data_IF_907938840988
#
_entry.id   IF_907938840988
#
_cell.length_a   1.000
_cell.length_b   1.000
_cell.length_c   1.000
_cell.angle_alpha   90.00
_cell.angle_beta   90.00
_cell.angle_gamma   90.00
#
_symmetry.space_group_name_H-M   'P 1'
#
loop_
_entity.id
_entity.type
_entity.pdbx_description
1 polymer ?
#
# COMPACT_ATOMS: atom_id res chain seq x y z
N UNK A 1 -7.44 0.64 13.81
CA UNK A 1 -7.25 -0.47 12.77
C UNK A 1 -5.64 0.20 12.49
N UNK A 2 -4.69 0.89 12.52
CA UNK A 2 -3.30 1.03 12.00
C UNK A 2 -2.13 0.46 13.30
N UNK A 3 -2.61 0.44 14.41
CA UNK A 3 -2.06 0.22 15.74
C UNK A 3 -2.22 -1.49 15.20
N UNK A 4 -3.36 -1.83 15.48
CA UNK A 4 -3.27 -3.67 15.09
C UNK A 4 -2.82 -4.02 13.63
N UNK A 5 -2.73 -3.36 12.59
CA UNK A 5 -1.90 -3.91 11.98
C UNK A 5 -0.10 -3.64 12.09
N UNK A 6 0.30 -2.73 13.05
CA UNK A 6 1.65 -2.64 13.27
C UNK A 6 1.83 -3.97 14.38
N UNK A 7 1.25 -4.68 15.29
CA UNK A 7 1.15 -5.71 16.09
C UNK A 7 0.89 -6.40 15.34
N UNK A 8 0.17 -7.01 14.38
CA UNK A 8 0.40 -7.80 13.59
C UNK A 8 1.62 -8.22 12.86
N UNK A 9 2.29 -7.18 12.12
CA UNK A 9 3.77 -6.93 11.93
C UNK A 9 4.82 -7.46 12.70
N UNK A 10 4.64 -6.94 13.45
CA UNK A 10 5.42 -6.99 14.65
C UNK A 10 6.04 -8.22 14.61
N UNK A 11 4.25 -8.83 15.49
CA UNK A 11 4.25 -10.26 15.67
C UNK A 11 4.94 -11.53 14.71
N UNK A 12 5.02 -10.88 13.52
CA UNK A 12 4.75 -11.83 12.26
C UNK A 12 6.21 -11.68 12.54
N UNK A 13 7.42 -10.23 12.07
CA UNK A 13 8.34 -10.57 12.36
C UNK A 13 8.69 -11.03 13.40
N UNK A 14 8.56 -11.37 14.76
CA UNK A 14 9.20 -12.06 15.84
C UNK A 14 9.18 -13.44 15.42
N UNK A 15 7.89 -13.99 14.76
CA UNK A 15 8.07 -15.86 14.50
C UNK A 15 8.93 -15.94 13.73
N UNK A 16 9.50 -14.60 12.30
CA UNK A 16 10.30 -14.89 11.40
C UNK A 16 11.48 -14.89 11.94
N UNK A 17 11.88 -14.50 12.86
CA UNK A 17 13.18 -13.88 13.63
C UNK A 17 13.56 -15.06 14.25
N UNK A 18 12.81 -15.56 14.33
CA UNK A 18 13.41 -16.74 15.38
C UNK A 18 14.40 -17.44 15.00
N UNK A 19 15.28 -17.93 15.51
CA UNK A 19 16.57 -18.47 14.79
C UNK A 19 16.25 -20.45 14.40
N UNK A 20 15.99 -20.43 13.18
CA UNK A 20 15.85 -21.76 12.51
C UNK A 20 17.29 -23.28 12.85
N UNK A 21 16.67 -23.72 13.62
CA UNK A 21 17.53 -25.35 13.86
C UNK A 21 17.57 -25.41 12.74
N UNK A 22 18.69 -25.67 12.29
CA UNK A 22 18.92 -26.34 10.49
C UNK A 22 17.57 -27.63 10.01
N UNK A 23 17.01 -28.35 11.41
CA UNK A 23 16.38 -29.37 11.28
C UNK A 23 14.95 -29.10 11.27
N UNK A 24 14.65 -27.76 11.46
CA UNK A 24 13.10 -27.44 11.50
C UNK A 24 12.78 -26.12 10.14
N UNK A 25 13.60 -26.28 8.90
CA UNK A 25 13.74 -25.79 7.78
C UNK A 25 12.60 -26.55 7.05
N UNK A 26 12.32 -28.13 7.37
CA UNK A 26 11.82 -28.89 6.38
C UNK A 26 10.52 -29.55 7.00
N UNK A 27 10.06 -28.47 8.46
CA UNK A 27 9.26 -28.97 9.45
C UNK A 27 8.01 -28.05 8.79
N UNK A 28 6.38 -29.03 9.40
CA UNK A 28 5.13 -27.96 9.01
C UNK A 28 5.66 -26.65 9.48
N UNK A 29 6.12 -25.95 10.89
CA UNK A 29 5.83 -24.89 11.53
C UNK A 29 7.41 -24.01 11.07
N UNK A 30 7.60 -24.71 10.18
CA UNK A 30 9.38 -24.04 9.30
C UNK A 30 8.50 -23.17 7.82
N UNK A 31 7.51 -23.98 7.24
CA UNK A 31 6.76 -23.86 6.19
C UNK A 31 6.23 -22.65 6.61
N UNK A 32 5.52 -22.93 7.65
CA UNK A 32 4.36 -21.74 8.04
C UNK A 32 5.21 -20.44 8.33
N UNK A 33 6.41 -20.42 8.89
CA UNK A 33 7.18 -19.32 9.58
C UNK A 33 7.70 -18.73 7.70
N UNK A 34 8.06 -19.64 6.89
CA UNK A 34 8.39 -19.14 5.66
C UNK A 34 7.51 -18.70 4.96
N UNK A 35 6.33 -18.74 5.00
CA UNK A 35 4.95 -18.01 4.29
C UNK A 35 3.95 -16.93 5.34
N UNK A 36 4.46 -16.65 6.49
CA UNK A 36 4.27 -15.76 7.41
C UNK A 36 5.80 -14.55 6.66
N UNK A 37 6.68 -15.07 6.45
CA UNK A 37 8.03 -14.04 6.17
C UNK A 37 7.36 -13.64 4.49
N UNK A 38 6.84 -14.07 3.92
CA UNK A 38 6.49 -14.26 2.25
C UNK A 38 5.60 -13.18 2.61
N UNK A 39 4.47 -13.32 3.38
CA UNK A 39 3.12 -12.63 2.79
C UNK A 39 3.40 -11.24 3.60
N UNK A 40 4.36 -11.15 4.95
CA UNK A 40 4.47 -9.37 5.15
C UNK A 40 5.54 -9.01 4.09
N UNK A 41 6.33 -9.74 3.39
CA UNK A 41 7.29 -9.15 2.57
C UNK A 41 6.61 -8.61 1.04
N UNK A 42 5.08 -9.08 0.97
CA UNK A 42 4.65 -9.05 -0.17
C UNK A 42 3.46 -7.69 0.44
N UNK A 43 3.28 -7.79 1.63
CA UNK A 43 2.46 -6.47 1.99
C UNK A 43 3.48 -5.05 1.52
N UNK A 44 4.54 -5.34 2.18
CA UNK A 44 5.78 -4.31 2.22
C UNK A 44 6.08 -3.83 0.36
N UNK A 45 5.82 -4.99 -0.14
CA UNK A 45 6.36 -4.54 -1.63
C UNK A 45 5.11 -3.82 -2.27
N UNK A 46 4.28 -4.16 -2.06
CA UNK A 46 2.95 -3.77 -2.36
C UNK A 46 2.62 -2.24 -1.82
N UNK A 47 2.85 -1.62 -0.57
CA UNK A 47 3.12 -0.34 -0.44
C UNK A 47 3.94 0.41 -0.80
N UNK A 48 5.57 -0.17 -1.03
CA UNK A 48 6.07 1.03 -1.84
C UNK A 48 5.95 1.10 -2.95
N UNK A 49 4.95 0.07 -4.28
CA UNK A 49 4.69 0.20 -5.43
C UNK A 49 3.85 1.48 -5.47
N UNK A 50 2.37 1.21 -4.65
CA UNK A 50 1.46 2.02 -4.08
C UNK A 50 2.26 3.78 -4.00
N UNK A 51 3.19 3.61 -3.08
CA UNK A 51 3.64 5.02 -2.64
C UNK A 51 4.40 5.40 -3.84
N UNK A 52 5.03 4.93 -5.13
CA UNK A 52 5.61 5.13 -5.75
C UNK A 52 4.94 5.56 -6.89
N UNK A 53 3.51 4.91 -7.13
CA UNK A 53 2.40 5.76 -7.50
C UNK A 53 1.98 6.58 -7.32
N UNK A 54 1.54 6.90 -5.38
CA UNK A 54 1.00 8.22 -5.26
C UNK A 54 2.07 9.59 -5.71
N UNK A 55 3.35 9.30 -5.58
CA UNK A 55 4.53 10.27 -5.89
C UNK A 55 4.59 10.54 -7.29
N UNK A 56 4.25 9.82 -8.50
CA UNK A 56 4.08 10.33 -9.49
C UNK A 56 2.89 10.80 -9.80
N UNK A 57 1.48 10.19 -9.55
CA UNK A 57 0.79 11.23 -9.54
C UNK A 57 0.63 12.59 -9.07
N UNK A 58 1.07 13.02 -7.36
CA UNK A 58 1.80 14.06 -7.01
C UNK A 58 2.39 14.98 -8.21
N UNK A 59 3.64 14.73 -8.33
CA UNK A 59 3.83 15.35 -9.48
C UNK A 59 3.61 15.76 -10.93
N UNK A 60 2.84 14.89 -10.96
CA UNK A 60 1.29 15.28 -12.18
C UNK A 60 0.64 16.10 -11.77
N UNK A 61 0.36 16.11 -10.76
CA UNK A 61 -0.65 17.17 -9.81
C UNK A 61 0.08 18.40 -9.99
N UNK A 62 1.32 18.78 -9.51
CA UNK A 62 1.67 20.07 -9.14
C UNK A 62 2.30 20.84 -10.48
N UNK A 63 2.40 19.29 -11.76
CA UNK A 63 2.43 20.02 -13.15
C UNK A 63 1.86 20.46 -13.22
N UNK A 64 0.40 20.45 -13.71
CA UNK A 64 -0.76 20.98 -13.33
C UNK A 64 -1.65 22.15 -12.70
N UNK A 65 -0.89 22.01 -11.47
CA UNK A 65 -1.08 23.33 -10.69
C UNK A 65 -0.26 24.43 -10.97
N UNK A 66 0.92 24.18 -11.34
CA UNK A 66 1.86 24.81 -12.03
C UNK A 66 1.41 26.10 -13.49
N UNK A 67 0.95 24.91 -14.01
CA UNK A 67 0.37 25.64 -15.69
C UNK A 67 -0.62 26.33 -15.30
N UNK A 68 -1.66 25.41 -14.38
CA UNK A 68 -3.41 26.84 -14.25
C UNK A 68 -2.60 28.19 -13.51
N UNK A 69 -1.56 28.15 -12.45
CA UNK A 69 -1.41 29.14 -12.13
C UNK A 69 -0.73 30.24 -12.85
N UNK A 70 -0.02 29.81 -13.94
CA UNK A 70 1.16 30.63 -15.15
C UNK A 70 0.19 30.83 -15.83
N UNK A 71 -1.10 30.33 -15.99
CA UNK A 71 -2.15 30.84 -17.08
C UNK A 71 -3.11 32.24 -16.39
N UNK A 72 -3.58 31.72 -15.10
CA UNK A 72 -3.98 32.83 -14.21
C UNK A 72 -3.42 34.34 -14.06
N UNK A 73 -1.81 34.06 -13.98
CA UNK A 73 -1.09 35.32 -14.09
C UNK A 73 -0.88 35.83 -14.85
N UNK A 74 -1.41 35.38 -16.26
CA UNK A 74 -1.12 35.76 -17.68
C UNK A 74 -2.20 36.32 -18.64
N UNK A 75 -3.36 36.08 -17.86
CA UNK A 75 -4.46 36.73 -18.41
C UNK A 75 -4.85 38.44 -18.00
N UNK A 76 -5.22 39.09 -19.43
CA UNK A 76 -5.08 40.01 -19.41
C UNK A 76 -6.74 40.80 -18.89
N UNK A 77 -6.49 42.14 -17.79
CA UNK A 77 -7.90 42.25 -17.39
C UNK A 77 -9.62 42.25 -18.02
N UNK A 78 -9.50 42.10 -19.25
CA UNK A 78 -10.41 42.47 -20.14
C UNK A 78 -10.66 41.26 -20.83
N UNK A 79 -10.20 39.96 -20.97
CA UNK A 79 -10.43 39.15 -21.50
C UNK A 79 -11.27 38.54 -21.66
N UNK A 80 -12.46 37.47 -22.35
CA UNK A 80 -13.17 36.58 -22.25
C UNK A 80 -12.79 35.38 -21.19
N UNK A 81 -14.24 35.66 -20.08
CA UNK A 81 -14.38 34.68 -18.98
C UNK A 81 -14.46 32.88 -19.11
N UNK A 82 -14.12 32.66 -20.55
CA UNK A 82 -14.33 30.86 -20.55
C UNK A 82 -13.04 30.98 -20.97
N UNK A 83 -12.07 30.16 -20.93
CA UNK A 83 -10.82 29.58 -21.03
C UNK A 83 -10.84 27.87 -21.46
N UNK A 84 -11.26 27.97 -22.49
CA UNK A 84 -11.87 26.03 -22.64
C UNK A 84 -10.28 24.75 -21.93
N UNK A 85 -9.20 25.69 -21.91
CA UNK A 85 -7.73 24.89 -21.96
C UNK A 85 -7.89 25.26 -20.42
N UNK A 86 -8.34 25.96 -19.22
CA UNK A 86 -8.63 26.16 -17.72
C UNK A 86 -9.09 24.70 -17.38
N UNK A 87 -10.40 25.00 -18.36
CA UNK A 87 -11.51 23.60 -18.23
C UNK A 87 -11.10 22.27 -18.48
N UNK A 88 -10.10 22.16 -19.46
CA UNK A 88 -9.01 21.17 -19.74
C UNK A 88 -8.51 20.48 -18.31
N UNK A 89 -7.68 21.82 -17.90
CA UNK A 89 -6.83 21.09 -16.81
C UNK A 89 -7.57 20.89 -15.97
N UNK A 90 -8.56 21.54 -14.89
CA UNK A 90 -9.21 21.52 -14.01
C UNK A 90 -9.80 19.59 -14.19
N UNK A 91 -10.36 19.55 -15.48
CA UNK A 91 -10.73 18.13 -15.86
C UNK A 91 -9.48 17.20 -15.54
N UNK A 92 -8.67 17.55 -16.03
CA UNK A 92 -6.85 16.71 -16.26
C UNK A 92 -6.91 16.42 -14.14
N UNK A 93 -7.34 17.45 -13.48
CA UNK A 93 -7.13 17.52 -11.95
C UNK A 93 -7.57 16.56 -11.28
N UNK A 94 -9.22 16.70 -12.13
CA UNK A 94 -10.36 15.86 -11.58
C UNK A 94 -10.13 14.35 -11.95
N UNK A 95 -9.55 14.15 -12.95
CA UNK A 95 -9.26 12.31 -13.34
C UNK A 95 -7.71 11.81 -12.68
N UNK A 96 -6.91 13.19 -12.27
CA UNK A 96 -5.83 12.28 -11.09
C UNK A 96 -6.57 11.87 -9.54
N UNK A 97 -7.12 12.73 -9.11
CA UNK A 97 -7.66 12.72 -8.09
C UNK A 97 -8.85 11.64 -8.18
N UNK A 98 -9.23 11.10 -9.07
CA UNK A 98 -9.95 9.85 -9.23
C UNK A 98 -9.44 8.39 -9.42
N UNK A 99 -8.01 8.36 -10.02
CA UNK A 99 -6.99 7.71 -10.15
C UNK A 99 -6.48 7.48 -8.77
N UNK A 100 -6.15 8.61 -8.06
CA UNK A 100 -5.64 8.20 -6.55
C UNK A 100 -6.72 7.69 -5.81
N UNK A 101 -8.05 8.14 -5.92
CA UNK A 101 -8.84 7.58 -5.03
C UNK A 101 -9.39 5.70 -5.58
N UNK A 102 -9.50 5.23 -6.73
CA UNK A 102 -9.04 4.36 -7.35
C UNK A 102 -7.84 3.41 -7.13
N UNK A 103 -6.46 4.23 -6.76
CA UNK A 103 -5.60 3.01 -6.14
C UNK A 103 -5.52 3.25 -4.84
N UNK A 104 -6.23 4.40 -3.83
CA UNK A 104 -6.65 3.92 -2.65
C UNK A 104 -6.84 2.76 -2.32
N UNK A 105 -8.47 2.41 -2.97
CA UNK A 105 -9.09 1.02 -2.86
C UNK A 105 -8.94 -0.26 -3.28
N UNK A 106 -7.98 0.13 -4.38
CA UNK A 106 -7.64 -1.50 -4.79
C UNK A 106 -6.20 -1.67 -3.75
N UNK A 107 -5.56 -0.65 -2.94
CA UNK A 107 -4.82 -1.04 -1.67
C UNK A 107 -5.23 -1.56 -0.68
N UNK A 108 -6.44 -1.05 -0.36
CA UNK A 108 -6.92 -1.43 0.92
C UNK A 108 -7.61 -2.79 0.51
N UNK A 109 -8.65 -2.78 -0.74
CA UNK A 109 -8.85 -4.70 -0.66
C UNK A 109 -7.71 -5.31 -0.73
N UNK A 110 -6.56 -4.97 -1.08
CA UNK A 110 -5.20 -6.51 -1.76
C UNK A 110 -4.78 -6.12 -0.07
N UNK A 111 -4.36 -5.15 0.46
CA UNK A 111 -4.13 -5.56 1.98
C UNK A 111 -4.79 -6.17 3.16
N UNK A 112 -6.44 -6.00 2.74
CA UNK A 112 -6.98 -6.58 3.71
C UNK A 112 -6.72 -8.39 3.63
N UNK A 113 -6.85 -8.53 1.68
CA UNK A 113 -7.05 -10.01 1.71
C UNK A 113 -5.65 -10.62 2.53
N UNK A 114 -4.43 -10.18 2.05
CA UNK A 114 -3.37 -10.56 2.68
C UNK A 114 -3.02 -10.54 4.39
N UNK A 115 -3.25 -9.39 4.98
CA UNK A 115 -3.84 -9.41 6.35
C UNK A 115 -4.74 -10.77 6.78
N UNK A 116 -5.66 -10.77 6.03
CA UNK A 116 -6.38 -12.34 6.52
C UNK A 116 -5.73 -13.17 6.34
N UNK A 117 -5.15 -13.62 5.19
CA UNK A 117 -4.49 -14.58 5.14
C UNK A 117 -3.08 -14.55 6.19
N UNK A 118 -2.38 -13.66 6.63
CA UNK A 118 -1.30 -13.28 7.89
C UNK A 118 -1.94 -13.99 9.47
N UNK A 119 -3.03 -13.50 9.38
CA UNK A 119 -3.32 -13.69 10.58
C UNK A 119 -4.50 -15.37 10.66
N UNK A 120 -4.45 -16.09 9.57
CA UNK A 120 -5.03 -17.40 9.27
C UNK A 120 -3.60 -18.25 9.18
N UNK A 121 -2.94 -17.65 8.92
CA UNK A 121 -0.81 -18.79 8.64
C UNK A 121 -0.80 -18.16 10.61
N UNK A 122 -0.77 -17.09 11.04
CA UNK A 122 -0.02 -16.92 12.58
C UNK A 122 -1.07 -18.03 13.67
N UNK A 123 -2.24 -18.00 13.44
CA UNK A 123 -3.23 -18.96 14.39
C UNK A 123 -3.14 -20.64 13.69
N UNK A 124 -2.48 -20.97 13.05
CA UNK A 124 -2.37 -21.64 12.59
C UNK A 124 -0.84 -22.29 12.87
N UNK A 125 -0.12 -21.29 13.09
CA UNK A 125 1.40 -21.69 13.70
C UNK A 125 1.10 -21.56 15.06
N UNK A 126 0.91 -20.93 15.96
CA UNK A 126 -0.42 -20.96 17.52
C UNK A 126 -0.39 -22.23 17.81
N UNK A 127 -1.48 -22.88 16.65
CA UNK A 127 -1.66 -24.29 16.89
C UNK A 127 -0.89 -25.13 17.16
N UNK A 128 -0.19 -25.07 16.55
CA UNK A 128 1.28 -25.99 15.91
C UNK A 128 1.92 -26.04 17.14
N UNK A 129 2.09 -24.85 17.91
CA UNK A 129 3.40 -24.54 19.32
C UNK A 129 2.19 -25.12 19.74
N UNK A 130 1.41 -24.98 20.16
CA UNK A 130 0.23 -25.44 21.33
C UNK A 130 -0.36 -26.95 21.58
N UNK A 131 0.25 -27.61 20.21
CA UNK A 131 0.13 -28.97 19.80
C UNK A 131 1.67 -29.75 20.37
N UNK A 132 2.73 -29.13 19.82
CA UNK A 132 3.85 -29.90 19.74
C UNK A 132 4.95 -29.21 21.30
N UNK A 133 3.55 -28.88 22.66
CA UNK A 133 3.68 -28.38 23.39
C UNK A 133 3.46 -29.46 24.96
N UNK A 134 2.63 -30.37 24.37
CA UNK A 134 2.07 -31.75 25.07
C UNK A 134 3.10 -33.13 24.79
#
# INVERSE_FOLDING_TARGET
MAKFKKTLEEKANEIAAYPARVQWENSIPGMIRREIALTVDQIRRLQERHDEQFRRLLRLECYVDTELLQMEQRQPRYAPYHFPEKDKLRQRLFDIEKERRNISLRLEEKTQGLEDRLLSLINKHQQLDSENGR
#
